data_IF_187530043631
#
_entry.id   IF_187530043631
#
_cell.length_a   1.000
_cell.length_b   1.000
_cell.length_c   1.000
_cell.angle_alpha   90.00
_cell.angle_beta   90.00
_cell.angle_gamma   90.00
#
_symmetry.space_group_name_H-M   'P 1'
#
loop_
_entity.id
_entity.type
_entity.pdbx_description
1 polymer ?
#
# COMPACT_ATOMS: atom_id res chain seq x y z
N UNK A 1 40.74 49.39 -65.23
CA UNK A 1 40.36 48.66 -66.82
C UNK A 1 39.00 48.02 -65.98
N UNK A 2 37.87 48.22 -66.17
CA UNK A 2 36.62 47.19 -66.29
C UNK A 2 36.11 46.76 -64.56
N UNK A 3 34.89 47.62 -63.93
CA UNK A 3 33.73 48.05 -64.05
C UNK A 3 33.06 46.65 -63.67
N UNK A 4 32.62 46.13 -63.12
CA UNK A 4 30.82 45.61 -62.91
C UNK A 4 30.42 45.35 -61.32
N UNK A 5 29.98 45.58 -60.40
CA UNK A 5 28.47 46.19 -59.92
C UNK A 5 27.62 44.73 -59.74
N UNK A 6 27.59 44.39 -59.19
CA UNK A 6 25.87 43.98 -58.46
C UNK A 6 25.24 44.37 -56.88
N UNK A 7 24.37 45.19 -56.30
CA UNK A 7 23.94 45.16 -55.50
C UNK A 7 23.42 43.89 -55.56
N UNK A 8 22.84 43.45 -53.72
CA UNK A 8 21.71 43.13 -53.17
C UNK A 8 21.95 43.72 -51.41
N UNK A 9 20.82 44.17 -51.32
CA UNK A 9 20.23 44.24 -49.90
C UNK A 9 19.63 42.86 -49.42
N UNK A 10 20.00 42.55 -47.67
CA UNK A 10 18.85 41.79 -47.16
C UNK A 10 18.92 41.44 -45.69
N UNK A 11 18.10 42.34 -44.40
CA UNK A 11 17.79 42.09 -43.53
C UNK A 11 18.84 40.89 -42.59
N UNK A 12 19.30 41.89 -41.41
CA UNK A 12 19.51 41.24 -39.99
C UNK A 12 18.03 41.26 -39.51
N UNK A 13 18.35 39.69 -38.94
CA UNK A 13 17.02 38.74 -38.48
C UNK A 13 17.88 39.06 -37.33
N UNK A 14 16.88 40.03 -36.42
CA UNK A 14 17.09 39.38 -34.70
C UNK A 14 16.05 38.29 -34.52
N UNK A 15 16.83 37.25 -34.20
CA UNK A 15 16.32 36.02 -33.19
C UNK A 15 16.09 36.82 -32.08
N UNK A 16 14.64 36.77 -31.80
CA UNK A 16 14.53 37.13 -29.88
C UNK A 16 14.25 35.37 -29.85
N UNK A 17 15.48 34.74 -29.35
CA UNK A 17 15.30 33.86 -28.61
C UNK A 17 14.30 33.88 -27.57
N UNK A 18 12.72 33.55 -27.35
CA UNK A 18 12.04 32.82 -26.47
C UNK A 18 13.01 32.11 -25.42
N UNK A 19 13.30 32.34 -24.51
CA UNK A 19 13.44 31.33 -23.82
C UNK A 19 12.50 31.38 -23.08
N UNK A 20 11.35 30.23 -23.41
CA UNK A 20 10.41 29.72 -22.55
C UNK A 20 10.90 28.99 -21.29
N UNK A 21 10.82 30.07 -19.93
CA UNK A 21 11.50 29.29 -19.02
C UNK A 21 10.36 28.77 -18.61
N UNK A 22 10.54 27.43 -18.59
CA UNK A 22 9.75 26.30 -18.80
C UNK A 22 9.77 26.34 -16.84
N UNK A 23 8.48 26.48 -16.40
CA UNK A 23 7.80 26.87 -15.06
C UNK A 23 8.70 25.46 -14.37
N UNK A 24 9.14 26.03 -13.30
CA UNK A 24 9.24 25.14 -12.08
C UNK A 24 7.62 24.86 -11.69
N UNK A 25 7.38 23.63 -11.95
CA UNK A 25 6.42 23.38 -11.24
C UNK A 25 7.37 22.80 -9.79
N UNK A 26 6.75 24.29 -8.99
CA UNK A 26 6.99 24.38 -7.27
C UNK A 26 6.49 23.44 -6.55
N UNK A 27 7.24 22.75 -6.14
CA UNK A 27 6.71 21.58 -5.55
C UNK A 27 6.07 21.79 -4.58
N UNK A 28 5.25 21.48 -4.01
CA UNK A 28 3.64 21.70 -2.96
C UNK A 28 4.24 20.53 -1.82
N UNK A 29 4.32 21.04 -0.64
CA UNK A 29 4.61 20.00 0.40
C UNK A 29 3.03 19.40 0.82
N UNK A 30 2.93 17.85 0.98
CA UNK A 30 1.71 16.97 1.22
C UNK A 30 1.41 17.98 2.72
N UNK A 31 -0.46 18.58 2.29
CA UNK A 31 -1.03 19.18 3.30
C UNK A 31 -2.40 18.83 3.24
N UNK A 32 -3.25 19.12 4.41
CA UNK A 32 -4.68 18.59 4.06
C UNK A 32 -5.40 19.38 3.34
N UNK A 33 -6.54 18.86 2.81
CA UNK A 33 -7.22 19.97 1.84
C UNK A 33 -8.51 20.62 2.57
N UNK A 34 -8.89 19.65 3.69
CA UNK A 34 -9.33 20.05 4.43
C UNK A 34 -9.12 20.24 6.71
N UNK A 35 -9.39 20.68 6.99
CA UNK A 35 -9.08 21.13 8.86
C UNK A 35 -9.48 19.90 9.20
N UNK A 36 -10.82 19.78 9.02
CA UNK A 36 -11.39 18.42 9.78
C UNK A 36 -11.27 17.17 9.18
N UNK A 37 -10.18 17.26 7.93
CA UNK A 37 -9.70 15.86 7.80
C UNK A 37 -8.68 15.31 8.72
N UNK A 38 -9.18 13.94 8.55
CA UNK A 38 -7.93 12.97 8.80
C UNK A 38 -7.22 12.10 7.97
N UNK A 39 -5.96 11.21 7.80
CA UNK A 39 -5.50 10.90 7.19
C UNK A 39 -5.26 9.19 7.83
N UNK A 40 -5.42 8.35 6.55
CA UNK A 40 -4.77 6.98 6.34
C UNK A 40 -3.88 6.94 5.70
N UNK A 41 -2.69 6.51 6.07
CA UNK A 41 -1.61 5.68 5.27
C UNK A 41 -1.19 4.39 4.47
N UNK A 42 -1.43 4.10 3.29
CA UNK A 42 -1.39 2.90 2.84
C UNK A 42 -0.06 2.82 2.18
N UNK A 43 1.16 1.78 2.86
CA UNK A 43 2.18 1.08 2.59
C UNK A 43 1.95 -0.11 1.60
N UNK A 44 2.63 0.39 0.42
CA UNK A 44 3.24 -1.00 -0.94
C UNK A 44 3.36 -2.19 0.00
N UNK A 45 3.80 -2.89 -0.91
CA UNK A 45 4.20 -4.07 -0.54
C UNK A 45 5.59 -3.48 -0.47
N UNK A 46 6.89 -4.20 0.48
CA UNK A 46 8.22 -3.66 0.69
C UNK A 46 9.16 -5.32 0.56
N UNK A 47 8.85 -6.36 -0.26
CA UNK A 47 9.82 -7.21 -0.13
C UNK A 47 10.87 -6.80 -1.00
N UNK A 48 10.84 -5.89 -2.15
CA UNK A 48 11.91 -5.56 -2.62
C UNK A 48 12.62 -3.96 -2.60
N UNK A 49 12.34 -3.40 -1.38
CA UNK A 49 13.37 -2.85 -0.53
C UNK A 49 13.80 -3.76 0.53
N UNK A 50 13.52 -4.38 1.20
CA UNK A 50 14.21 -5.30 1.86
C UNK A 50 14.83 -6.64 1.79
N UNK A 51 14.95 -6.66 0.81
CA UNK A 51 15.99 -8.29 0.17
C UNK A 51 17.54 -8.00 -0.12
N UNK A 52 17.15 -6.34 -0.55
CA UNK A 52 18.77 -5.84 -0.55
C UNK A 52 19.00 -4.90 0.25
N UNK A 53 20.22 -4.79 1.11
CA UNK A 53 20.07 -4.17 2.18
C UNK A 53 20.70 -2.70 1.92
N UNK A 54 21.13 -2.25 0.82
CA UNK A 54 21.28 -1.21 0.49
C UNK A 54 19.83 -0.03 -0.17
N UNK A 55 19.13 -0.98 0.16
CA UNK A 55 17.28 -0.56 0.17
C UNK A 55 16.48 -0.47 1.07
N UNK A 56 16.95 -0.60 2.01
CA UNK A 56 16.17 -1.17 3.56
C UNK A 56 15.95 0.31 3.84
N UNK A 57 16.97 1.30 4.02
CA UNK A 57 16.72 2.57 4.27
C UNK A 57 16.03 3.60 3.52
N UNK A 58 14.93 3.43 2.54
CA UNK A 58 14.47 3.92 1.86
C UNK A 58 13.21 3.62 2.81
N UNK A 59 12.66 2.04 3.64
CA UNK A 59 11.86 2.10 4.05
C UNK A 59 11.79 2.64 5.34
N UNK A 60 12.76 2.61 5.97
CA UNK A 60 13.26 3.64 7.23
C UNK A 60 12.59 5.24 6.93
N UNK A 61 13.28 5.75 5.87
CA UNK A 61 12.72 6.86 5.38
C UNK A 61 11.33 7.48 4.77
N UNK A 62 10.80 6.27 4.51
CA UNK A 62 8.81 5.78 4.44
C UNK A 62 8.54 5.91 6.04
N UNK A 63 9.07 5.22 6.76
CA UNK A 63 8.30 5.41 7.88
C UNK A 63 8.42 6.74 8.52
N UNK A 64 10.17 7.43 8.83
CA UNK A 64 10.41 8.15 9.89
C UNK A 64 9.47 9.59 8.50
N UNK A 65 9.08 9.68 7.74
CA UNK A 65 8.09 10.77 6.59
C UNK A 65 7.07 10.78 7.41
N UNK A 66 6.17 9.66 7.69
CA UNK A 66 5.28 9.20 8.04
C UNK A 66 5.14 10.01 9.77
N UNK A 67 6.33 9.47 10.15
CA UNK A 67 6.42 9.86 11.55
C UNK A 67 6.01 11.70 11.87
N UNK A 68 7.29 12.34 10.76
CA UNK A 68 7.06 13.74 10.59
C UNK A 68 5.89 14.16 10.51
N UNK A 69 5.08 13.73 9.84
CA UNK A 69 3.77 14.04 9.47
C UNK A 69 2.81 13.87 9.96
N UNK A 70 2.62 12.97 11.30
CA UNK A 70 1.52 12.64 11.93
C UNK A 70 0.82 14.12 11.95
N UNK A 71 1.26 15.00 12.70
CA UNK A 71 0.49 15.63 13.25
C UNK A 71 -0.26 16.93 11.90
N UNK A 72 0.89 16.91 11.16
CA UNK A 72 0.96 17.93 9.62
C UNK A 72 -0.68 17.38 9.37
N UNK A 73 -0.45 16.16 8.64
CA UNK A 73 -1.53 15.32 7.99
C UNK A 73 -2.62 14.88 9.01
N UNK A 74 -2.72 15.10 10.41
CA UNK A 74 -3.38 14.40 11.23
C UNK A 74 -3.59 12.85 10.65
N UNK A 75 -2.71 12.19 10.25
CA UNK A 75 -2.44 10.68 9.99
C UNK A 75 -2.76 9.93 11.63
N UNK A 76 -4.30 8.76 11.10
CA UNK A 76 -4.39 8.02 12.54
C UNK A 76 -4.56 6.75 12.42
N UNK A 77 -3.87 6.15 11.04
CA UNK A 77 -4.34 5.26 10.99
C UNK A 77 -2.89 4.73 9.54
N UNK A 78 -2.19 3.68 10.23
CA UNK A 78 -1.35 3.21 8.55
C UNK A 78 -2.06 2.02 8.25
N UNK A 79 -2.01 1.53 7.40
CA UNK A 79 -2.10 0.27 6.42
C UNK A 79 -0.95 -0.48 5.91
N UNK A 80 -0.43 -1.89 5.87
CA UNK A 80 0.59 -2.37 5.29
C UNK A 80 -0.34 -3.40 4.34
N UNK A 81 -0.43 -3.71 2.81
CA UNK A 81 -1.27 -4.51 1.93
C UNK A 81 -0.21 -6.22 1.92
N UNK A 82 0.87 -6.00 2.93
CA UNK A 82 1.34 -7.73 2.99
C UNK A 82 2.63 -7.68 2.06
N UNK A 83 2.97 -8.70 1.91
CA UNK A 83 4.81 -8.66 1.06
C UNK A 83 5.48 -7.84 1.70
N UNK A 84 5.55 -7.97 3.01
CA UNK A 84 6.73 -7.57 4.25
C UNK A 84 8.50 -7.73 3.43
N UNK A 85 8.17 -8.89 3.52
CA UNK A 85 9.69 -9.61 3.44
C UNK A 85 9.66 -10.22 1.58
N UNK A 86 10.63 -10.47 1.00
CA UNK A 86 10.82 -11.18 0.02
C UNK A 86 10.71 -12.68 0.49
N UNK A 87 11.77 -13.17 1.08
CA UNK A 87 11.73 -14.44 2.02
C UNK A 87 11.55 -14.47 3.43
N UNK A 88 11.01 -14.91 3.51
CA UNK A 88 10.49 -15.74 5.17
C UNK A 88 11.29 -16.27 6.03
N UNK A 89 11.88 -17.44 5.10
CA UNK A 89 12.60 -18.63 5.38
C UNK A 89 14.18 -18.83 5.20
N UNK A 90 14.28 -17.85 4.34
CA UNK A 90 15.86 -18.59 3.34
C UNK A 90 17.22 -17.87 4.12
N UNK A 91 17.84 -18.75 4.03
CA UNK A 91 18.95 -18.93 4.75
C UNK A 91 19.95 -18.31 4.24
N UNK A 92 20.69 -18.42 2.94
CA UNK A 92 21.56 -18.33 2.81
C UNK A 92 20.93 -17.39 1.30
N UNK A 93 21.16 -16.39 0.96
CA UNK A 93 21.05 -15.73 -0.54
C UNK A 93 21.98 -15.72 -0.89
N UNK A 94 21.50 -16.03 -2.39
CA UNK A 94 22.79 -16.16 -3.49
C UNK A 94 23.27 -14.43 -4.55
N UNK A 95 22.63 -13.47 -3.50
CA UNK A 95 23.20 -12.03 -3.80
C UNK A 95 22.83 -11.54 -5.26
N UNK A 96 21.85 -12.62 -6.26
CA UNK A 96 20.98 -12.32 -7.33
C UNK A 96 19.38 -11.98 -6.97
N UNK A 97 18.96 -13.03 -6.51
CA UNK A 97 17.60 -12.56 -6.02
C UNK A 97 17.16 -11.78 -4.70
N UNK A 98 18.18 -11.41 -4.18
CA UNK A 98 18.36 -11.14 -2.59
C UNK A 98 19.73 -10.90 -2.11
N UNK A 99 20.82 -10.08 -1.52
CA UNK A 99 21.43 -10.24 -0.32
C UNK A 99 21.01 -10.10 0.75
N UNK A 100 20.06 -10.54 1.62
CA UNK A 100 19.73 -10.76 2.82
C UNK A 100 18.93 -12.08 3.94
N UNK A 101 19.18 -12.68 4.55
CA UNK A 101 18.45 -13.44 4.52
C UNK A 101 17.36 -13.52 5.38
N UNK A 102 16.46 -14.24 5.02
CA UNK A 102 14.71 -14.18 5.52
C UNK A 102 14.73 -13.61 6.89
N UNK A 103 15.41 -13.61 7.62
CA UNK A 103 15.72 -13.22 9.33
C UNK A 103 16.38 -11.45 9.08
N UNK A 104 17.21 -11.24 8.29
CA UNK A 104 17.63 -9.88 8.11
C UNK A 104 16.21 -9.08 7.39
N UNK A 105 15.79 -9.81 6.56
CA UNK A 105 14.40 -8.99 6.10
C UNK A 105 13.30 -8.44 6.92
N UNK A 106 12.68 -9.69 7.44
CA UNK A 106 11.89 -9.01 8.81
C UNK A 106 12.38 -8.34 9.62
N UNK A 107 13.89 -8.69 10.46
CA UNK A 107 14.71 -7.48 11.33
C UNK A 107 14.39 -6.20 10.40
N UNK A 108 14.43 -5.74 9.31
CA UNK A 108 14.75 -4.51 8.61
C UNK A 108 13.42 -4.29 8.63
N UNK A 109 12.23 -4.64 8.23
CA UNK A 109 11.27 -4.19 8.05
C UNK A 109 10.00 -4.17 9.63
N UNK A 110 10.16 -5.21 10.08
CA UNK A 110 9.83 -5.02 11.91
C UNK A 110 10.88 -3.64 12.64
N UNK A 111 11.77 -3.61 12.35
CA UNK A 111 12.01 -2.37 13.10
C UNK A 111 11.94 -1.07 12.42
N UNK A 112 12.32 -0.36 11.39
CA UNK A 112 11.43 0.22 10.44
C UNK A 112 9.77 0.75 10.87
N UNK A 113 8.97 -0.20 10.94
CA UNK A 113 7.69 -0.20 11.38
C UNK A 113 7.24 0.16 12.88
N UNK A 114 8.80 -0.66 14.15
CA UNK A 114 8.77 0.11 15.29
C UNK A 114 8.80 1.93 15.84
N UNK A 115 9.21 2.16 14.53
CA UNK A 115 9.20 3.74 14.74
C UNK A 115 7.94 4.19 14.89
N UNK A 116 6.55 3.74 14.66
CA UNK A 116 5.38 4.12 14.73
C UNK A 116 4.81 3.32 16.08
N UNK A 117 5.30 2.29 16.43
CA UNK A 117 4.67 1.63 17.91
C UNK A 117 3.73 2.09 18.82
N UNK A 118 4.66 3.18 19.62
CA UNK A 118 4.01 4.31 20.21
C UNK A 118 3.25 5.20 19.82
N UNK A 119 2.98 5.58 18.78
CA UNK A 119 2.51 6.69 17.75
C UNK A 119 1.22 6.66 16.91
N UNK A 120 1.27 5.99 15.87
CA UNK A 120 -0.25 5.42 15.31
C UNK A 120 -0.37 4.12 15.62
N UNK A 121 -1.28 3.39 14.96
CA UNK A 121 -1.73 2.55 14.58
C UNK A 121 -0.81 1.77 13.29
N UNK A 122 -0.37 0.73 13.09
CA UNK A 122 0.19 0.12 12.10
C UNK A 122 -0.50 -1.28 12.08
N UNK A 123 -1.36 -1.52 10.67
CA UNK A 123 -1.77 -2.46 10.69
C UNK A 123 -1.46 -3.06 9.22
N UNK A 124 -0.74 -4.59 9.64
CA UNK A 124 -0.18 -5.52 8.03
C UNK A 124 -0.82 -6.74 8.11
N UNK A 125 -1.71 -6.63 6.30
CA UNK A 125 -1.63 -8.07 6.46
C UNK A 125 -0.33 -8.93 5.64
N UNK A 126 -0.51 -10.25 5.58
CA UNK A 126 0.63 -10.88 5.00
C UNK A 126 0.27 -11.05 3.75
N UNK A 127 1.25 -11.05 2.83
CA UNK A 127 1.54 -11.15 1.22
C UNK A 127 2.39 -12.86 1.17
N UNK A 128 1.78 -13.26 0.05
CA UNK A 128 2.69 -14.75 -0.43
C UNK A 128 4.03 -14.70 0.15
N UNK A 129 5.07 -14.21 -0.07
CA UNK A 129 6.48 -14.13 0.48
C UNK A 129 6.59 -13.87 1.94
N UNK A 130 5.50 -13.47 2.96
CA UNK A 130 5.50 -13.82 4.21
C UNK A 130 5.34 -15.10 4.85
N UNK A 131 5.32 -15.80 3.71
CA UNK A 131 4.75 -17.24 4.08
C UNK A 131 6.43 -18.40 3.51
N UNK A 132 6.51 -19.67 3.99
CA UNK A 132 7.07 -20.49 3.70
C UNK A 132 8.34 -20.17 3.87
N UNK A 133 9.50 -20.82 2.84
CA UNK A 133 11.20 -20.52 2.58
C UNK A 133 11.28 -19.16 1.82
N UNK A 134 10.74 -19.33 0.07
CA UNK A 134 11.55 -18.57 -0.66
C UNK A 134 10.09 -17.63 -0.90
N UNK A 135 8.69 -18.43 -1.14
CA UNK A 135 7.60 -18.09 -1.20
C UNK A 135 6.59 -18.71 -0.56
N UNK A 136 4.99 -18.57 -0.79
CA UNK A 136 3.97 -19.91 0.10
C UNK A 136 4.40 -20.95 -0.84
N UNK A 137 5.35 -21.66 -0.07
CA UNK A 137 5.10 -23.05 -0.46
C UNK A 137 4.23 -23.95 0.76
N UNK A 138 4.55 -23.55 1.76
CA UNK A 138 3.50 -23.84 2.67
C UNK A 138 2.96 -23.05 3.58
N UNK A 139 2.33 -22.70 4.48
CA UNK A 139 1.44 -22.08 5.58
C UNK A 139 2.21 -21.44 6.68
N UNK A 140 3.59 -21.46 6.70
CA UNK A 140 4.60 -21.27 7.96
C UNK A 140 4.60 -19.98 7.59
N UNK A 141 5.02 -18.96 8.79
CA UNK A 141 4.89 -17.94 8.79
C UNK A 141 6.02 -17.39 10.22
N UNK A 142 7.14 -16.14 9.61
CA UNK A 142 7.38 -15.79 10.79
C UNK A 142 6.83 -14.30 11.23
N UNK A 143 6.10 -13.94 10.86
CA UNK A 143 4.37 -13.11 11.25
C UNK A 143 5.09 -12.29 12.53
N UNK A 144 4.24 -13.78 13.26
CA UNK A 144 4.03 -13.68 14.41
C UNK A 144 5.30 -13.34 15.62
N UNK A 145 6.56 -13.59 14.97
CA UNK A 145 7.70 -13.32 15.88
C UNK A 145 8.46 -12.08 15.42
N UNK A 146 7.82 -11.37 14.68
CA UNK A 146 7.81 -9.55 14.19
C UNK A 146 7.49 -8.98 14.28
N UNK A 147 5.83 -9.27 14.50
CA UNK A 147 4.82 -8.25 14.76
C UNK A 147 4.12 -9.04 16.05
N UNK A 148 4.26 -8.94 17.05
CA UNK A 148 3.55 -9.84 18.22
C UNK A 148 2.74 -8.99 18.64
N UNK A 149 1.20 -9.41 19.02
CA UNK A 149 0.07 -8.34 19.52
C UNK A 149 0.64 -6.97 20.20
N UNK A 150 1.27 -7.76 21.20
CA UNK A 150 1.42 -6.39 21.99
C UNK A 150 2.35 -5.02 21.21
N UNK A 151 3.63 -5.87 19.96
CA UNK A 151 4.54 -4.82 20.08
C UNK A 151 3.74 -3.43 19.37
N UNK A 152 2.82 -3.11 18.93
CA UNK A 152 2.11 -1.45 19.06
C UNK A 152 0.96 -1.56 19.64
N UNK A 153 1.10 -0.32 20.97
CA UNK A 153 0.30 -0.78 21.77
C UNK A 153 -1.05 -0.03 21.28
N UNK A 154 -1.26 0.70 20.23
CA UNK A 154 -2.29 1.45 19.50
C UNK A 154 -3.37 0.25 18.98
N UNK A 155 -2.29 -0.85 18.28
CA UNK A 155 -3.12 -2.08 17.73
C UNK A 155 -3.68 -2.51 18.83
N UNK A 156 -3.04 -2.99 19.61
CA UNK A 156 -3.07 -4.02 20.65
C UNK A 156 -4.90 -3.46 21.27
N UNK A 157 -4.92 -2.10 21.32
CA UNK A 157 -6.30 -1.20 21.93
C UNK A 157 -7.77 -1.77 21.11
N UNK A 158 -7.11 -1.45 19.80
CA UNK A 158 -7.78 -1.68 19.11
C UNK A 158 -8.45 -3.04 18.71
N UNK A 159 -7.35 -4.46 19.04
CA UNK A 159 -7.88 -5.30 18.49
C UNK A 159 -9.09 -5.77 19.52
N UNK A 160 -10.05 -6.29 18.48
CA UNK A 160 -11.35 -7.27 19.25
C UNK A 160 -11.87 -8.92 18.92
N UNK A 161 -11.37 -9.18 17.82
CA UNK A 161 -11.06 -10.68 17.39
C UNK A 161 -9.73 -11.00 16.50
N UNK A 162 -9.52 -12.34 16.60
CA UNK A 162 -8.04 -12.81 16.15
C UNK A 162 -8.60 -14.71 15.78
N UNK A 163 -8.08 -15.01 14.60
CA UNK A 163 -8.26 -16.03 14.50
C UNK A 163 -7.30 -16.60 15.28
N UNK A 164 -7.55 -18.10 15.25
CA UNK A 164 -6.00 -19.38 15.95
C UNK A 164 -5.58 -19.84 14.72
N UNK A 165 -4.54 -19.66 14.65
CA UNK A 165 -3.47 -20.32 13.69
C UNK A 165 -3.39 -21.29 13.57
N UNK A 166 -2.82 -21.89 12.66
CA UNK A 166 -2.19 -23.35 12.80
C UNK A 166 -1.66 -23.79 13.65
N UNK A 167 -0.80 -23.26 14.34
CA UNK A 167 0.30 -23.49 15.64
C UNK A 167 -0.77 -23.18 16.80
N UNK A 168 -1.84 -23.49 17.00
CA UNK A 168 -3.05 -23.69 17.67
C UNK A 168 -2.76 -22.00 18.70
N UNK A 169 -1.95 -20.92 18.15
CA UNK A 169 -1.56 -19.56 18.86
C UNK A 169 -2.79 -18.78 18.03
N UNK A 170 -3.28 -17.43 18.83
CA UNK A 170 -3.95 -16.41 18.31
C UNK A 170 -2.84 -15.68 17.71
N UNK A 171 -3.50 -14.98 16.32
CA UNK A 171 -2.46 -14.65 15.31
C UNK A 171 -2.65 -13.28 15.09
N UNK A 172 -1.83 -12.31 14.58
CA UNK A 172 -3.06 -10.99 14.40
C UNK A 172 -2.67 -11.39 12.27
N UNK A 173 -2.42 -12.53 11.64
CA UNK A 173 -2.53 -12.58 10.35
C UNK A 173 -3.84 -12.52 9.81
N UNK A 174 -4.93 -12.85 10.35
CA UNK A 174 -5.98 -12.86 10.85
C UNK A 174 -7.49 -12.37 11.50
N UNK A 175 -7.02 -11.03 11.76
CA UNK A 175 -7.74 -10.18 13.07
C UNK A 175 -8.36 -9.23 12.49
N UNK A 176 -9.51 -8.50 13.86
CA UNK A 176 -10.06 -7.54 13.48
C UNK A 176 -10.12 -6.36 14.37
N UNK A 177 -10.02 -5.39 14.25
CA UNK A 177 -9.53 -4.27 14.64
C UNK A 177 -10.45 -3.34 14.44
N UNK A 178 -11.38 -2.63 15.62
CA UNK A 178 -11.91 -1.46 15.81
C UNK A 178 -11.30 -0.36 16.04
N UNK A 179 -11.33 0.86 15.15
CA UNK A 179 -10.75 2.19 15.47
C UNK A 179 -12.32 3.41 15.51
N UNK A 180 -12.01 4.12 15.91
CA UNK A 180 -12.73 5.26 15.93
C UNK A 180 -12.03 6.35 15.12
N UNK A 181 -12.82 6.66 14.47
CA UNK A 181 -12.38 7.80 13.68
C UNK A 181 -12.69 9.12 14.23
N UNK A 182 -11.49 10.36 14.07
CA UNK A 182 -12.02 11.28 14.48
C UNK A 182 -13.11 12.43 14.35
N UNK A 183 -13.83 11.70 13.27
CA UNK A 183 -15.29 12.02 12.72
C UNK A 183 -15.86 11.00 14.04
N UNK A 184 -15.76 10.13 14.46
CA UNK A 184 -16.80 9.76 15.15
C UNK A 184 -17.25 8.18 14.55
N UNK A 185 -16.86 7.97 13.48
CA UNK A 185 -17.53 7.19 12.55
C UNK A 185 -16.24 6.17 13.45
N UNK A 186 -17.23 4.62 13.04
CA UNK A 186 -16.12 3.47 13.53
C UNK A 186 -16.13 2.51 12.41
N UNK A 187 -15.12 2.61 12.38
CA UNK A 187 -14.86 1.20 11.55
C UNK A 187 -13.84 0.28 12.46
N UNK A 188 -14.07 -1.05 11.20
CA UNK A 188 -13.57 -2.79 11.41
C UNK A 188 -12.39 -2.50 10.30
N UNK A 189 -11.41 -2.64 10.67
CA UNK A 189 -10.58 -3.34 9.99
C UNK A 189 -10.16 -4.85 10.23
N UNK A 190 -10.96 -5.40 8.85
CA UNK A 190 -10.80 -7.12 9.07
C UNK A 190 -9.48 -7.28 7.86
N UNK A 191 -8.85 -7.76 8.55
CA UNK A 191 -7.63 -8.61 7.84
C UNK A 191 -7.31 -10.14 7.97
N UNK A 192 -7.22 -10.18 6.48
CA UNK A 192 -6.73 -11.44 6.40
C UNK A 192 -5.78 -12.00 5.53
N UNK A 193 -5.14 -12.71 5.79
CA UNK A 193 -3.77 -13.60 5.44
C UNK A 193 -3.96 -13.55 3.46
N UNK A 194 -2.89 -13.57 2.98
CA UNK A 194 -2.85 -14.23 1.71
C UNK A 194 -3.51 -15.03 1.29
N UNK A 195 -4.39 -15.20 -0.02
CA UNK A 195 -5.05 -16.04 -0.38
C UNK A 195 -5.77 -17.15 0.79
N UNK A 196 -6.79 -16.84 1.81
CA UNK A 196 -7.41 -17.36 3.02
C UNK A 196 -7.89 -18.44 3.09
N UNK A 197 -7.41 -19.34 3.71
CA UNK A 197 -8.11 -20.61 4.05
C UNK A 197 -9.77 -20.46 4.20
N UNK A 198 -10.11 -21.38 3.87
CA UNK A 198 -11.74 -21.40 3.96
C UNK A 198 -12.38 -21.31 5.00
N UNK A 199 -11.67 -21.88 6.08
CA UNK A 199 -12.05 -21.37 7.50
C UNK A 199 -11.79 -19.83 7.62
N UNK A 200 -10.65 -19.74 7.67
CA UNK A 200 -10.00 -18.24 8.01
C UNK A 200 -11.16 -16.89 7.46
N UNK A 201 -12.03 -17.35 6.10
CA UNK A 201 -12.65 -17.15 4.97
C UNK A 201 -14.20 -17.11 5.98
N UNK A 202 -14.48 -17.86 6.60
CA UNK A 202 -15.75 -18.26 7.15
C UNK A 202 -15.52 -17.56 8.29
N UNK A 203 -14.57 -17.92 9.25
CA UNK A 203 -14.38 -16.83 10.19
C UNK A 203 -14.86 -15.54 9.89
N UNK A 204 -13.96 -15.01 9.30
CA UNK A 204 -14.05 -12.92 9.20
C UNK A 204 -15.55 -12.97 8.43
N UNK A 205 -16.58 -14.12 7.67
CA UNK A 205 -17.67 -14.13 7.37
C UNK A 205 -18.18 -13.70 9.02
N UNK A 206 -18.41 -14.77 9.69
CA UNK A 206 -19.29 -14.78 11.17
C UNK A 206 -18.60 -13.50 11.55
N UNK A 207 -17.62 -12.99 11.54
CA UNK A 207 -17.12 -11.49 12.14
C UNK A 207 -17.67 -10.47 12.11
N UNK A 208 -17.65 -10.13 10.80
CA UNK A 208 -18.68 -8.95 10.42
C UNK A 208 -19.91 -8.36 10.22
N UNK A 209 -20.73 -10.15 10.33
CA UNK A 209 -22.10 -9.98 10.75
C UNK A 209 -22.77 -10.13 12.22
N UNK A 210 -21.34 -10.23 13.36
CA UNK A 210 -22.15 -9.57 14.65
C UNK A 210 -22.71 -8.92 14.88
N UNK A 211 -23.84 -8.81 15.16
CA UNK A 211 -24.52 -7.49 15.93
C UNK A 211 -23.78 -6.25 16.60
N UNK A 212 -22.79 -6.70 17.08
CA UNK A 212 -21.38 -5.59 17.40
C UNK A 212 -21.07 -4.77 16.81
N UNK A 213 -21.50 -4.87 15.24
CA UNK A 213 -20.75 -4.97 14.01
C UNK A 213 -21.34 -4.55 13.01
N UNK A 214 -22.71 -4.43 12.99
CA UNK A 214 -23.02 -4.29 12.08
C UNK A 214 -23.23 -2.48 11.74
N UNK A 215 -22.92 -1.52 12.46
CA UNK A 215 -22.99 -0.14 12.56
C UNK A 215 -21.82 0.07 11.98
N UNK A 216 -20.74 -0.80 11.97
CA UNK A 216 -19.30 -0.29 11.91
C UNK A 216 -19.05 -0.14 9.63
N UNK A 217 -18.29 0.76 9.70
CA UNK A 217 -17.72 0.53 8.20
C UNK A 217 -16.70 0.02 8.14
N UNK A 218 -16.53 -1.34 7.18
CA UNK A 218 -15.49 -2.55 7.40
C UNK A 218 -14.66 -1.94 6.18
N UNK A 219 -13.15 -1.92 6.65
CA UNK A 219 -12.09 -2.00 5.53
C UNK A 219 -11.49 -3.18 5.60
N UNK A 220 -11.56 -3.90 4.48
CA UNK A 220 -11.32 -5.48 4.19
C UNK A 220 -9.48 -5.13 4.07
N UNK A 221 -8.97 -5.63 4.77
CA UNK A 221 -7.12 -5.63 4.15
C UNK A 221 -7.14 -6.77 3.96
N UNK A 222 -6.55 -7.08 2.66
CA UNK A 222 -6.19 -8.45 2.12
C UNK A 222 -5.13 -8.39 1.10
N UNK A 223 -4.60 -9.22 0.87
CA UNK A 223 -3.20 -9.65 -0.03
C UNK A 223 -3.25 -9.26 -1.54
N UNK A 224 -3.34 -10.41 -2.28
CA UNK A 224 -4.31 -10.81 -3.24
C UNK A 224 -5.73 -10.60 -3.87
N UNK A 225 -6.13 -9.30 -4.68
CA UNK A 225 -7.31 -8.89 -4.78
C UNK A 225 -8.16 -8.52 -6.59
N UNK A 226 -7.20 -7.59 -7.00
CA UNK A 226 -7.52 -7.14 -8.18
C UNK A 226 -6.45 -7.43 -9.06
N UNK A 227 -6.42 -7.36 -10.25
CA UNK A 227 -5.54 -7.25 -11.53
C UNK A 227 -5.34 -5.59 -11.67
N UNK A 228 -4.33 -5.10 -12.54
CA UNK A 228 -4.09 -3.95 -13.26
C UNK A 228 -5.11 -3.36 -14.36
N UNK A 229 -6.02 -4.55 -14.41
CA UNK A 229 -7.53 -4.48 -15.98
C UNK A 229 -8.49 -4.37 -14.69
N UNK A 230 -8.39 -3.90 -13.47
CA UNK A 230 -9.49 -3.78 -12.10
C UNK A 230 -10.21 -5.25 -12.37
N UNK A 231 -9.84 -6.79 -12.47
CA UNK A 231 -10.56 -8.05 -12.34
C UNK A 231 -10.11 -8.40 -11.27
N UNK A 232 -11.34 -9.19 -10.31
CA UNK A 232 -10.93 -9.88 -9.11
C UNK A 232 -9.79 -11.40 -9.63
N UNK A 233 -8.62 -11.17 -9.46
CA UNK A 233 -8.02 -12.35 -9.41
C UNK A 233 -8.20 -13.41 -9.35
N UNK A 234 -8.71 -14.38 -10.27
CA UNK A 234 -9.54 -15.51 -10.12
C UNK A 234 -8.78 -17.18 -9.60
N UNK A 235 -7.52 -16.93 -10.03
CA UNK A 235 -6.61 -18.46 -9.91
C UNK A 235 -5.02 -17.95 -10.01
N UNK A 236 -4.46 -18.45 -9.23
CA UNK A 236 -2.82 -18.09 -9.09
C UNK A 236 -2.23 -19.68 -9.15
N UNK A 237 -1.12 -19.50 -9.48
CA UNK A 237 -0.35 -20.89 -9.27
C UNK A 237 0.73 -21.02 -8.38
N UNK A 238 -0.05 -20.84 -7.28
CA UNK A 238 0.83 -21.24 -6.26
C UNK A 238 0.70 -22.98 -5.73
N UNK A 239 1.43 -23.71 -4.76
CA UNK A 239 1.20 -24.77 -4.58
C UNK A 239 0.36 -24.88 -3.11
N UNK A 240 -0.30 -23.91 -2.72
CA UNK A 240 -1.52 -24.42 -1.66
C UNK A 240 -2.20 -25.07 -2.00
N UNK A 241 -3.74 -25.29 -1.61
CA UNK A 241 -4.50 -25.87 -2.24
C UNK A 241 -5.83 -25.72 -1.43
N UNK A 242 -5.58 -24.97 -0.18
CA UNK A 242 -7.12 -24.70 0.44
C UNK A 242 -6.68 -22.97 0.21
N UNK A 243 -7.27 -22.24 -0.24
CA UNK A 243 -6.80 -20.85 -0.66
C UNK A 243 -8.21 -20.33 -1.29
N UNK A 244 -7.90 -19.31 -0.99
CA UNK A 244 -9.56 -18.01 -1.45
C UNK A 244 -8.73 -17.38 -2.68
N UNK A 245 -9.12 -16.76 -3.31
CA UNK A 245 -8.32 -15.53 -4.20
C UNK A 245 -9.02 -14.42 -4.51
N UNK A 246 -9.11 -12.97 -5.06
CA UNK A 246 -10.03 -12.23 -4.93
C UNK A 246 -11.54 -12.40 -5.44
N UNK A 247 -11.86 -13.07 -6.18
CA UNK A 247 -12.63 -13.47 -6.86
C UNK A 247 -13.26 -14.30 -5.81
N UNK A 248 -13.33 -15.40 -4.99
CA UNK A 248 -14.14 -16.01 -4.00
C UNK A 248 -13.68 -15.23 -2.85
N UNK A 249 -13.24 -14.09 -2.83
CA UNK A 249 -13.17 -13.05 -1.80
C UNK A 249 -14.46 -11.69 -1.75
N UNK A 250 -14.31 -11.78 -2.93
CA UNK A 250 -15.33 -11.02 -3.20
C UNK A 250 -16.70 -11.96 -3.27
N UNK A 251 -16.94 -12.73 -3.96
CA UNK A 251 -17.94 -13.79 -3.93
C UNK A 251 -19.04 -14.35 -2.57
N UNK A 252 -18.04 -14.59 -1.55
CA UNK A 252 -18.16 -15.21 -0.75
C UNK A 252 -18.21 -14.30 0.85
N UNK A 253 -17.23 -13.65 0.89
CA UNK A 253 -17.18 -12.40 1.86
C UNK A 253 -17.96 -11.06 1.27
N UNK A 254 -17.02 -10.17 0.55
CA UNK A 254 -17.28 -8.69 0.21
C UNK A 254 -18.89 -8.29 -0.56
N UNK A 255 -19.44 -9.17 -1.70
CA UNK A 255 -20.94 -9.26 -1.96
C UNK A 255 -21.57 -9.42 -1.05
N UNK A 256 -21.60 -10.28 -0.40
CA UNK A 256 -22.69 -11.01 0.68
C UNK A 256 -22.78 -9.83 2.29
N UNK A 257 -21.94 -9.25 2.21
CA UNK A 257 -21.94 -8.33 2.98
C UNK A 257 -22.87 -6.95 3.03
N UNK A 258 -23.24 -6.60 4.56
CA UNK A 258 -23.75 -4.72 4.23
C UNK A 258 -23.15 -3.89 4.83
N UNK A 259 -22.12 -4.33 5.28
CA UNK A 259 -21.18 -2.92 5.73
C UNK A 259 -19.73 -3.13 5.05
N UNK A 260 -18.93 -3.86 4.81
CA UNK A 260 -18.28 -3.81 3.90
C UNK A 260 -17.93 -2.62 2.70
N UNK A 261 -17.32 -1.24 2.93
CA UNK A 261 -17.09 -0.38 1.71
C UNK A 261 -15.97 0.03 1.59
N UNK A 262 -15.04 -0.63 2.26
CA UNK A 262 -13.11 -0.54 0.95
C UNK A 262 -12.71 -2.09 0.84
N UNK A 263 -12.02 -1.79 0.14
CA UNK A 263 -10.92 -3.43 0.33
C UNK A 263 -9.59 -2.76 -0.65
N UNK A 264 -8.14 -3.33 0.49
CA UNK A 264 -7.44 -3.06 0.24
C UNK A 264 -6.25 -3.73 0.07
N UNK A 265 -5.87 -3.76 -1.20
CA UNK A 265 -4.79 -5.01 -1.83
C UNK A 265 -3.71 -4.76 -2.26
N UNK A 266 -2.26 -5.80 -2.31
CA UNK A 266 -1.40 -5.63 -2.93
C UNK A 266 -0.80 -6.81 -4.26
N UNK A 267 -0.03 -7.06 -4.09
CA UNK A 267 0.35 -8.03 -5.10
C UNK A 267 0.66 -8.55 -5.97
N UNK A 268 0.21 -7.37 -6.85
CA UNK A 268 0.63 -7.17 -8.77
C UNK A 268 1.53 -6.52 -8.99
N UNK A 269 2.17 -6.60 -10.04
CA UNK A 269 3.34 -6.03 -10.39
C UNK A 269 4.16 -6.23 -11.57
N UNK A 270 4.26 -5.11 -12.87
CA UNK A 270 4.80 -5.27 -13.85
C UNK A 270 6.49 -4.13 -13.76
N UNK A 271 7.68 -4.69 -13.87
CA UNK A 271 8.78 -4.28 -13.75
C UNK A 271 8.74 -2.83 -14.31
N UNK A 272 9.05 -1.72 -13.95
CA UNK A 272 8.78 -0.32 -14.38
C UNK A 272 7.40 0.17 -14.70
N UNK A 273 6.51 -0.05 -14.61
CA UNK A 273 5.30 0.01 -15.47
C UNK A 273 4.26 0.32 -14.32
N UNK A 274 4.33 1.43 -13.62
CA UNK A 274 3.56 1.73 -12.88
C UNK A 274 2.13 1.63 -12.55
N UNK A 275 1.08 1.54 -14.40
CA UNK A 275 -0.03 1.02 -14.60
C UNK A 275 0.00 -0.64 -13.89
N UNK A 276 0.87 -1.04 -14.34
CA UNK A 276 0.87 -2.49 -13.61
C UNK A 276 0.85 -2.89 -12.41
N UNK A 277 0.58 -1.95 -11.20
CA UNK A 277 0.93 -2.13 -10.03
C UNK A 277 -0.26 -1.74 -9.76
N UNK A 278 -1.57 -0.85 -10.06
CA UNK A 278 -2.55 -0.63 -9.39
C UNK A 278 -4.05 -0.92 -10.08
N UNK A 279 -4.84 -1.06 -9.21
CA UNK A 279 -6.62 -1.65 -9.79
C UNK A 279 -7.22 -0.62 -8.15
N UNK A 280 -8.41 0.32 -9.35
CA UNK A 280 -9.47 0.26 -8.87
C UNK A 280 -10.30 0.09 -9.46
N UNK A 281 -11.74 -0.35 -8.50
CA UNK A 281 -13.32 -0.85 -8.79
C UNK A 281 -14.06 0.21 -7.81
N UNK A 282 -15.19 0.28 -8.26
CA UNK A 282 -16.58 0.38 -7.11
C UNK A 282 -17.70 -0.73 -7.74
N UNK A 283 -17.84 -1.56 -6.74
CA UNK A 283 -19.37 -2.02 -6.98
C UNK A 283 -20.23 -1.87 -5.57
N UNK A 284 -21.26 -2.69 -5.86
CA UNK A 284 -22.77 -2.46 -4.56
C UNK A 284 -22.46 -4.12 -3.86
N UNK A 285 -22.33 -3.92 -2.49
CA UNK A 285 -22.58 -4.99 -2.01
C UNK A 285 -24.02 -5.50 -1.73
N UNK A 286 -24.15 -6.66 -0.47
CA UNK A 286 -26.14 -7.42 -0.76
C UNK A 286 -26.67 -6.04 0.26
N UNK A 287 -25.66 -5.33 0.98
CA UNK A 287 -26.43 -3.84 1.87
C UNK A 287 -27.10 -2.88 0.63
N UNK A 288 -26.96 -3.25 -0.61
CA UNK A 288 -26.99 -1.49 -1.19
C UNK A 288 -25.40 -0.58 -1.13
N UNK A 289 -24.50 -1.13 -0.54
CA UNK A 289 -23.39 0.00 0.22
C UNK A 289 -22.31 -0.32 -1.11
N UNK A 290 -21.73 1.04 -1.77
CA UNK A 290 -20.65 1.46 -2.53
C UNK A 290 -19.57 0.49 -1.95
N UNK A 291 -18.40 -0.51 -2.77
CA UNK A 291 -17.24 -1.35 -2.19
C UNK A 291 -16.08 -0.42 -2.69
N UNK A 292 -15.27 0.45 -2.24
CA UNK A 292 -14.10 1.07 -3.11
C UNK A 292 -13.34 0.03 -3.24
N UNK A 293 -12.48 -0.75 -4.05
CA UNK A 293 -11.63 -1.58 -4.05
C UNK A 293 -10.04 -1.08 -4.70
N UNK A 294 -9.06 -1.25 -3.62
CA UNK A 294 -8.01 -0.44 -4.27
C UNK A 294 -6.79 -1.67 -4.23
N UNK A 295 -5.99 -1.81 -5.40
CA UNK A 295 -4.96 -2.57 -5.39
C UNK A 295 -3.88 -1.25 -5.44
N UNK A 296 -2.65 -1.28 -4.34
CA UNK A 296 -1.85 -0.54 -4.52
C UNK A 296 -0.42 -1.50 -4.27
N UNK A 297 0.68 -1.29 -5.14
CA UNK A 297 2.14 -1.92 -5.23
C UNK A 297 2.89 -0.81 -5.70
N UNK A 298 4.18 -0.97 -5.08
CA UNK A 298 4.89 -0.22 -5.82
C UNK A 298 6.24 -1.08 -5.95
N UNK A 299 6.58 -2.22 -5.65
CA UNK A 299 7.79 -2.93 -5.45
C UNK A 299 8.82 -2.91 -6.32
N UNK A 300 8.27 -2.70 -7.75
CA UNK A 300 9.30 -3.06 -8.95
C UNK A 300 9.37 -1.43 -9.81
N UNK A 301 8.88 -0.60 -8.83
CA UNK A 301 9.29 0.89 -9.61
C UNK A 301 10.72 1.43 -9.58
N UNK A 302 11.21 2.17 -10.36
CA UNK A 302 12.66 2.44 -9.70
C UNK A 302 13.97 1.00 -10.72
N UNK A 303 13.66 0.39 -11.10
CA UNK A 303 14.48 -0.21 -11.55
C UNK A 303 14.34 -2.10 -11.78
N UNK A 304 12.71 -1.88 -12.07
CA UNK A 304 12.29 -3.91 -11.83
C UNK A 304 12.77 -3.99 -10.57
N UNK A 305 11.72 -5.57 -10.71
CA UNK A 305 12.35 -5.94 -9.48
C UNK A 305 14.25 -6.44 -8.42
N UNK A 306 14.86 -5.74 -9.08
CA UNK A 306 16.53 -5.83 -8.76
C UNK A 306 16.90 -3.95 -8.48
N UNK A 307 16.21 -3.46 -8.78
CA UNK A 307 16.17 -1.85 -8.39
C UNK A 307 16.22 -1.34 -7.01
N UNK A 308 16.13 -0.14 -6.48
CA UNK A 308 15.73 0.54 -5.53
C UNK A 308 14.77 0.15 -4.12
N UNK A 309 13.44 -0.53 -4.85
CA UNK A 309 12.97 -1.21 -3.83
C UNK A 309 11.46 -0.61 -4.63
N UNK A 310 10.76 0.56 -5.02
CA UNK A 310 9.65 0.67 -5.92
C UNK A 310 9.72 2.56 -5.70
N UNK A 311 10.58 3.35 -5.55
CA UNK A 311 10.71 4.91 -5.76
C UNK A 311 10.44 5.33 -4.12
N UNK A 312 9.82 4.64 -3.35
CA UNK A 312 9.16 4.84 -2.15
C UNK A 312 7.74 5.51 -2.08
N UNK A 313 7.18 4.78 -3.31
CA UNK A 313 5.75 5.56 -3.09
C UNK A 313 4.69 5.10 -1.97
N UNK A 314 3.77 5.97 -1.21
CA UNK A 314 2.66 5.85 -0.30
C UNK A 314 1.64 6.17 -1.13
N UNK A 315 0.22 5.91 -0.61
CA UNK A 315 -0.84 6.24 -0.60
C UNK A 315 -1.23 7.33 0.68
N UNK A 316 -1.87 8.17 0.39
CA UNK A 316 -2.46 8.95 1.47
C UNK A 316 -3.55 9.45 1.11
N UNK A 317 -4.60 8.68 1.95
CA UNK A 317 -6.05 8.98 1.98
C UNK A 317 -6.45 9.95 2.83
N UNK A 318 -7.34 10.85 2.17
CA UNK A 318 -7.63 12.03 3.24
C UNK A 318 -8.74 11.65 3.43
N UNK A 319 -9.76 11.50 4.83
CA UNK A 319 -11.16 11.24 5.01
C UNK A 319 -11.44 12.43 5.17
N UNK A 320 -12.85 13.31 4.53
CA UNK A 320 -13.39 14.22 4.55
C UNK A 320 -14.92 14.22 4.99
N UNK A 321 -15.29 13.27 6.00
CA UNK A 321 -16.40 12.76 5.99
C UNK A 321 -16.53 11.39 5.35
N UNK A 322 -17.78 11.81 4.41
CA UNK A 322 -17.85 10.42 3.67
C UNK A 322 -16.71 11.10 2.53
N UNK A 323 -16.23 12.16 2.03
CA UNK A 323 -15.38 11.87 1.00
C UNK A 323 -13.81 11.61 1.08
N UNK A 324 -13.50 10.59 0.09
CA UNK A 324 -11.93 10.34 0.31
C UNK A 324 -11.19 10.88 -0.88
N UNK A 325 -10.25 11.88 -0.46
CA UNK A 325 -9.22 11.94 -1.41
C UNK A 325 -7.92 11.35 -1.47
N UNK A 326 -7.77 10.02 -2.71
CA UNK A 326 -6.62 9.27 -2.75
C UNK A 326 -5.27 10.59 -3.30
N UNK A 327 -4.05 10.36 -3.06
CA UNK A 327 -2.92 10.60 -3.51
C UNK A 327 -1.96 10.16 -3.80
N UNK A 328 -1.15 9.92 -4.92
CA UNK A 328 0.04 9.06 -4.41
C UNK A 328 1.69 10.15 -4.31
N UNK A 329 2.33 9.70 -3.49
CA UNK A 329 2.96 10.59 -2.54
C UNK A 329 4.54 10.04 -2.56
N UNK A 330 6.03 10.17 -2.91
CA UNK A 330 7.46 9.63 -2.50
C UNK A 330 8.33 10.51 -1.57
N UNK A 331 8.13 10.56 -0.39
CA UNK A 331 8.72 10.60 0.32
C UNK A 331 10.86 10.77 0.10
N UNK A 332 10.66 9.12 -0.86
CA UNK A 332 12.17 9.11 -1.60
C UNK A 332 12.36 10.62 -2.67
N UNK A 333 11.74 11.05 -2.86
CA UNK A 333 11.59 12.07 -4.02
C UNK A 333 11.37 13.81 -3.75
N UNK A 334 10.57 13.34 -2.22
CA UNK A 334 10.20 14.37 -1.63
C UNK A 334 11.38 15.27 -1.15
N UNK A 335 12.64 14.38 -0.02
CA UNK A 335 13.53 14.96 0.60
C UNK A 335 14.95 15.85 -0.29
N UNK A 336 14.81 15.41 -1.57
CA UNK A 336 15.98 16.30 -2.38
C UNK A 336 14.99 17.49 -3.30
N UNK A 337 15.87 18.36 -3.26
CA UNK A 337 15.23 19.86 -4.20
C UNK A 337 15.49 19.35 -5.66
N UNK A 338 16.51 18.57 -5.78
CA UNK A 338 16.55 18.36 -7.15
C UNK A 338 15.50 17.23 -7.39
N UNK A 339 14.85 16.80 -6.22
CA UNK A 339 13.71 15.49 -7.21
C UNK A 339 12.28 15.60 -6.69
N UNK A 340 12.28 16.44 -5.81
CA UNK A 340 10.87 16.70 -5.39
C UNK A 340 9.91 17.23 -6.08
N UNK A 341 10.07 17.54 -7.36
CA UNK A 341 9.10 17.81 -8.43
C UNK A 341 9.00 16.28 -9.13
N UNK A 342 9.64 15.69 -8.71
CA UNK A 342 8.47 14.35 -9.54
C UNK A 342 7.73 13.32 -7.51
N UNK A 343 7.90 14.03 -6.69
CA UNK A 343 7.47 13.56 -5.67
C UNK A 343 5.92 13.21 -5.38
N UNK A 344 5.16 13.04 -6.56
CA UNK A 344 3.63 13.74 -6.41
C UNK A 344 3.20 12.77 -7.64
N UNK A 345 2.06 11.76 -7.86
CA UNK A 345 1.72 11.31 -8.77
C UNK A 345 0.83 11.76 -9.33
N UNK A 346 1.20 11.96 -10.61
CA UNK A 346 0.02 12.93 -11.66
C UNK A 346 -0.82 12.56 -12.63
N UNK A 347 -0.83 10.58 -12.50
CA UNK A 347 -1.62 10.25 -13.07
C UNK A 347 -3.08 10.30 -12.54
N UNK A 348 -4.39 9.62 -13.65
CA UNK A 348 -5.73 9.38 -12.86
C UNK A 348 -5.87 8.51 -11.57
N UNK A 349 -4.71 7.58 -11.81
CA UNK A 349 -5.11 6.40 -10.90
C UNK A 349 -4.11 6.77 -10.00
N UNK A 350 -3.48 7.97 -9.57
CA UNK A 350 -2.24 8.27 -8.57
C UNK A 350 -3.19 9.39 -7.88
N UNK A 351 -4.33 9.84 -8.16
CA UNK A 351 -4.79 10.90 -7.77
C UNK A 351 -6.13 10.80 -7.82
N UNK A 352 -7.03 10.65 -6.94
CA UNK A 352 -8.49 10.21 -7.41
C UNK A 352 -9.14 10.50 -5.96
N UNK A 353 -10.65 10.51 -6.03
CA UNK A 353 -11.63 10.86 -5.11
C UNK A 353 -12.89 9.64 -5.13
N UNK A 354 -13.29 8.91 -4.18
CA UNK A 354 -14.06 8.39 -4.29
C UNK A 354 -15.26 9.00 -2.76
N UNK A 355 -16.50 8.38 -2.48
CA UNK A 355 -17.32 8.43 -1.73
C UNK A 355 -18.22 7.60 -1.10
N UNK A 356 -17.51 7.16 0.35
CA UNK A 356 -18.70 6.55 0.75
C UNK A 356 -19.95 6.73 1.66
N UNK A 357 -20.55 5.44 1.70
CA UNK A 357 -22.05 5.70 2.00
C UNK A 357 -22.39 5.79 3.65
#
# INVERSE_FOLDING_TARGET
>A
MKRRRLLSLCLSFLLLGFTVSAQDKTYVAPNLESENAWTLVLFPDTQTYVKFKRNQPIVDLMVNWVDEHISPLNIKLVLHVGDLVEHNGLVNPDGIVGNQTGTQQWEAISRSLSTLDTKVPVIATTGNHDFGIANIENRQTFYNKYFPIEKNHHNQRMIREVAIGDDGMPGLTNALYEFIAPDERKFLILVLEFAPRESNLQWAIRMVNQEKYLNHTVILLTHSYLESDNKHIETENYPITDRNYGKAIWEKLVKPSKNIQMVFSGHIGVPDQKSGHVGFRTDTNAGGKKVHQMTFNAQAIGGGWHGNGGDGWLRLLEFQGNRVLVRTFSPLFAISPSTRHLAWGTEAYQSFIFDLD
#
